data_IF_734194796092
#
_entry.id   IF_734194796092
#
_cell.length_a   1.000
_cell.length_b   1.000
_cell.length_c   1.000
_cell.angle_alpha   90.00
_cell.angle_beta   90.00
_cell.angle_gamma   90.00
#
_symmetry.space_group_name_H-M   'P 1'
#
loop_
_entity.id
_entity.type
_entity.pdbx_description
1 polymer ?
#
# COMPACT_ATOMS: atom_id res chain seq x y z
N UNK A 1 -22.18 -24.24 1.27
CA UNK A 1 -20.97 -23.02 1.29
C UNK A 1 -19.79 -24.26 -0.02
N UNK A 2 -19.55 -23.13 -0.89
CA UNK A 2 -18.45 -24.17 -1.58
C UNK A 2 -17.22 -24.03 -1.04
N UNK A 3 -16.46 -25.22 -1.39
CA UNK A 3 -15.38 -25.43 -1.01
C UNK A 3 -13.97 -23.95 -1.35
N UNK A 4 -13.70 -23.43 -0.20
CA UNK A 4 -12.29 -21.94 -0.75
C UNK A 4 -11.26 -22.64 -0.98
N UNK A 5 -10.62 -23.78 -0.18
CA UNK A 5 -9.63 -24.74 -0.46
C UNK A 5 -9.62 -26.36 -0.90
N UNK A 6 -8.48 -26.43 -2.08
CA UNK A 6 -8.72 -27.59 -2.53
C UNK A 6 -8.47 -28.75 -1.46
N UNK A 7 -8.99 -29.28 -1.14
CA UNK A 7 -8.91 -30.71 -0.42
C UNK A 7 -9.25 -30.80 1.21
N UNK A 8 -9.54 -29.51 1.67
CA UNK A 8 -9.89 -29.04 3.15
C UNK A 8 -11.20 -28.44 3.30
N UNK A 9 -11.79 -28.75 3.86
CA UNK A 9 -13.21 -27.76 4.41
C UNK A 9 -12.80 -26.84 5.33
N UNK A 10 -11.10 -26.25 5.12
CA UNK A 10 -11.20 -24.74 5.68
C UNK A 10 -11.82 -23.38 5.57
N UNK A 11 -11.66 -22.87 6.53
CA UNK A 11 -12.09 -21.22 6.03
C UNK A 11 -11.06 -20.31 5.95
N UNK A 12 -10.61 -19.09 5.37
CA UNK A 12 -9.25 -18.66 5.39
C UNK A 12 -9.57 -17.23 6.43
N UNK A 13 -8.36 -17.48 7.07
CA UNK A 13 -8.28 -16.32 8.45
C UNK A 13 -8.45 -14.61 7.55
N UNK A 14 -8.18 -14.69 5.96
CA UNK A 14 -8.51 -13.29 5.76
C UNK A 14 -9.63 -13.52 4.24
N UNK A 15 -10.70 -13.72 5.21
CA UNK A 15 -12.30 -13.76 4.49
C UNK A 15 -13.21 -12.74 5.06
N UNK A 16 -13.17 -12.76 6.66
CA UNK A 16 -13.91 -12.32 7.35
C UNK A 16 -14.46 -11.24 7.38
N UNK A 17 -14.88 -10.39 6.32
CA UNK A 17 -15.38 -9.09 5.98
C UNK A 17 -14.42 -7.90 6.42
N UNK A 18 -14.52 -7.11 6.35
CA UNK A 18 -13.74 -5.71 7.07
C UNK A 18 -12.42 -5.47 7.87
N UNK A 19 -12.93 -6.85 8.84
CA UNK A 19 -11.86 -6.78 9.71
C UNK A 19 -11.32 -8.17 10.17
N UNK A 20 -10.98 -8.54 9.03
CA UNK A 20 -11.16 -10.29 8.79
C UNK A 20 -9.73 -11.39 9.94
N UNK A 21 -8.89 -10.07 10.56
CA UNK A 21 -7.68 -10.58 11.30
C UNK A 21 -7.59 -10.16 12.33
N UNK A 22 -8.17 -10.91 13.58
CA UNK A 22 -7.84 -10.21 14.92
C UNK A 22 -8.62 -8.68 15.44
N UNK A 23 -10.27 -8.62 14.89
CA UNK A 23 -10.94 -7.74 14.80
C UNK A 23 -10.01 -6.01 13.38
N UNK A 24 -8.74 -6.40 12.95
CA UNK A 24 -8.47 -5.22 12.46
C UNK A 24 -8.66 -5.31 11.01
N UNK A 25 -8.48 -4.05 10.72
CA UNK A 25 -8.60 -3.63 9.10
C UNK A 25 -7.46 -4.33 8.75
N UNK A 26 -7.58 -5.05 7.62
CA UNK A 26 -6.64 -5.21 6.45
C UNK A 26 -6.54 -4.98 5.38
N UNK A 27 -5.40 -4.25 4.58
CA UNK A 27 -5.31 -3.90 3.14
C UNK A 27 -4.06 -4.73 2.50
N UNK A 28 -4.04 -4.21 1.20
CA UNK A 28 -3.04 -4.66 0.56
C UNK A 28 -2.53 -3.53 -1.02
N UNK A 29 -1.04 -3.74 -1.08
CA UNK A 29 -0.88 -2.44 -2.00
C UNK A 29 -0.01 -3.03 -2.22
N UNK A 30 0.73 -2.32 -3.71
CA UNK A 30 2.22 -2.54 -4.33
C UNK A 30 3.96 -1.95 -3.68
N UNK A 31 2.68 -0.90 -2.64
CA UNK A 31 3.44 -0.08 -2.27
C UNK A 31 4.28 -0.61 -1.36
N UNK A 32 4.03 -2.12 -0.65
CA UNK A 32 4.73 -2.00 0.68
C UNK A 32 5.84 -3.05 -0.40
N UNK A 33 6.84 -3.27 0.25
CA UNK A 33 8.08 -3.91 -0.28
C UNK A 33 8.01 -5.72 -0.52
N UNK A 34 8.82 -6.26 -1.81
CA UNK A 34 8.34 -7.63 -1.65
C UNK A 34 9.99 -7.72 -1.69
N UNK A 35 10.81 -7.42 -1.91
CA UNK A 35 12.25 -7.85 -2.12
C UNK A 35 13.35 -7.51 -0.89
N UNK A 36 13.24 -7.49 0.19
CA UNK A 36 13.80 -7.38 1.25
C UNK A 36 14.81 -8.83 1.44
N UNK A 37 15.70 -8.77 2.35
CA UNK A 37 17.15 -9.73 3.09
C UNK A 37 16.94 -9.59 4.11
N UNK A 38 16.35 -10.38 5.21
CA UNK A 38 16.96 -11.00 6.87
C UNK A 38 16.66 -12.31 6.70
N UNK A 39 17.94 -12.30 7.66
CA UNK A 39 18.43 -13.99 7.93
C UNK A 39 18.96 -14.55 6.76
N UNK A 40 18.31 -15.64 6.45
CA UNK A 40 18.31 -16.14 5.33
C UNK A 40 18.17 -16.11 3.67
N UNK A 41 16.83 -15.15 4.14
CA UNK A 41 16.30 -14.92 2.87
C UNK A 41 17.15 -13.66 2.09
N UNK A 42 17.10 -14.06 0.73
CA UNK A 42 17.77 -12.94 -0.02
C UNK A 42 16.95 -12.28 -0.68
N UNK A 43 16.36 -11.33 -0.90
CA UNK A 43 15.83 -10.33 -1.95
C UNK A 43 13.97 -11.39 -2.43
N UNK A 44 13.81 -11.70 -1.16
CA UNK A 44 12.74 -12.42 -1.18
C UNK A 44 11.56 -12.27 -0.46
N UNK A 45 11.75 -11.83 0.67
CA UNK A 45 11.27 -11.31 1.82
C UNK A 45 10.29 -9.93 1.78
N UNK A 46 8.78 -10.08 2.30
CA UNK A 46 8.19 -8.93 2.21
C UNK A 46 8.00 -7.92 3.45
N UNK A 47 7.20 -6.99 3.29
CA UNK A 47 6.94 -6.58 5.09
C UNK A 47 5.77 -6.53 4.41
N UNK A 48 5.50 -6.28 5.97
CA UNK A 48 4.03 -6.03 6.51
C UNK A 48 3.76 -4.63 8.05
N UNK A 49 2.68 -4.06 7.38
CA UNK A 49 3.31 -2.76 8.92
C UNK A 49 1.44 -2.96 9.54
N UNK A 50 1.92 -2.82 10.73
CA UNK A 50 0.75 -2.68 11.90
C UNK A 50 0.87 -1.92 12.54
N UNK A 51 -0.10 -0.76 13.00
CA UNK A 51 -0.45 -0.15 13.79
C UNK A 51 -1.47 0.87 13.95
N UNK A 52 -1.20 2.12 14.41
CA UNK A 52 -2.72 3.06 14.75
C UNK A 52 -2.36 4.36 13.15
N UNK A 53 -2.94 3.76 12.34
CA UNK A 53 -3.33 4.67 11.11
C UNK A 53 -3.54 6.14 11.74
N UNK A 54 -4.83 6.71 12.82
CA UNK A 54 -4.78 7.99 13.31
C UNK A 54 -3.70 8.57 13.81
N UNK A 55 -2.65 7.79 13.60
CA UNK A 55 -1.14 8.81 14.23
C UNK A 55 -0.64 9.07 13.10
N UNK A 56 -1.02 8.49 12.04
CA UNK A 56 -0.61 9.24 10.74
C UNK A 56 -1.10 10.07 10.32
N UNK A 57 -0.18 11.11 10.20
CA UNK A 57 -0.64 12.53 9.36
C UNK A 57 0.26 12.60 8.03
N UNK A 58 -1.05 13.36 7.48
CA UNK A 58 -0.91 13.22 5.89
C UNK A 58 -1.39 14.49 5.24
N UNK A 59 -0.65 15.72 5.33
CA UNK A 59 -0.56 16.90 4.61
C UNK A 59 -1.09 16.79 3.42
N UNK A 60 -1.62 17.62 3.08
CA UNK A 60 -1.96 18.24 1.37
C UNK A 60 -2.10 19.73 1.44
N UNK A 61 -1.52 20.47 0.71
CA UNK A 61 -1.02 21.74 0.13
C UNK A 61 -1.76 21.92 -0.65
N UNK A 62 -2.96 22.66 -0.80
CA UNK A 62 -3.93 23.09 -1.67
C UNK A 62 -4.24 22.09 -2.71
N UNK A 63 -5.74 22.41 -3.67
CA UNK A 63 -6.00 21.00 -4.88
C UNK A 63 -5.06 20.45 -5.59
N UNK A 64 -5.09 19.44 -5.77
CA UNK A 64 -5.03 19.07 -7.50
C UNK A 64 -4.77 20.15 -8.26
N UNK A 65 -3.33 20.16 -9.17
CA UNK A 65 -3.50 21.27 -10.12
C UNK A 65 -3.26 20.77 -11.42
N UNK A 66 -4.12 21.28 -12.67
CA UNK A 66 -4.22 19.81 -13.45
C UNK A 66 -3.82 21.52 -14.65
N UNK A 67 -2.62 21.48 -15.58
CA UNK A 67 -2.62 22.36 -16.33
C UNK A 67 -2.63 21.49 -17.86
N UNK A 68 -2.92 21.81 -19.21
CA UNK A 68 -3.03 21.47 -20.10
C UNK A 68 -2.28 22.18 -21.00
N UNK A 69 -1.50 21.50 -21.62
CA UNK A 69 -0.55 22.58 -22.60
C UNK A 69 -0.44 21.80 -23.92
N UNK A 70 -1.60 22.66 -25.05
CA UNK A 70 -1.46 22.35 -26.24
C UNK A 70 -0.08 22.98 -27.39
N UNK A 71 0.92 23.49 -26.75
CA UNK A 71 1.91 24.27 -27.38
C UNK A 71 3.05 23.39 -27.77
N UNK A 72 3.44 23.01 -26.70
CA UNK A 72 4.77 22.14 -26.02
C UNK A 72 4.25 20.37 -26.86
N UNK A 73 4.98 20.48 -27.87
CA UNK A 73 4.86 19.08 -28.68
C UNK A 73 3.55 19.60 -29.94
N UNK A 74 2.99 20.59 -30.25
CA UNK A 74 1.97 20.67 -30.99
C UNK A 74 2.48 20.14 -32.41
N UNK A 75 3.73 20.59 -33.00
CA UNK A 75 4.33 19.94 -34.75
C UNK A 75 4.20 18.86 -34.47
N UNK A 76 4.29 17.61 -33.53
CA UNK A 76 3.97 16.08 -33.22
C UNK A 76 2.34 16.22 -33.07
N UNK A 77 1.36 16.93 -32.78
CA UNK A 77 -0.05 16.87 -32.82
C UNK A 77 0.20 16.34 -31.22
N UNK A 78 0.53 16.86 -30.11
CA UNK A 78 0.24 15.87 -29.23
C UNK A 78 0.00 16.73 -27.96
N UNK A 79 -0.71 16.78 -27.00
CA UNK A 79 -1.10 17.63 -25.36
C UNK A 79 -0.42 16.84 -24.44
N UNK A 80 0.29 18.02 -24.19
CA UNK A 80 0.37 17.86 -22.25
C UNK A 80 -0.45 17.78 -21.66
N UNK A 81 -0.71 16.83 -20.63
CA UNK A 81 -1.60 17.47 -19.24
C UNK A 81 -0.09 17.12 -18.19
N UNK A 82 -0.37 18.39 -17.46
CA UNK A 82 0.64 18.14 -15.99
C UNK A 82 -0.43 18.49 -15.14
N UNK A 83 0.29 17.70 -13.98
CA UNK A 83 -0.48 17.52 -12.81
C UNK A 83 0.19 17.69 -11.56
N UNK A 84 0.02 18.14 -10.14
CA UNK A 84 0.64 18.84 -9.48
C UNK A 84 -0.37 18.59 -8.03
N UNK A 85 0.37 17.78 -7.36
CA UNK A 85 -0.32 17.50 -5.82
C UNK A 85 0.61 17.86 -4.94
N UNK A 86 0.98 18.88 -3.97
CA UNK A 86 1.19 18.60 -2.65
C UNK A 86 1.42 18.31 -1.87
N UNK A 87 2.18 16.90 -1.09
CA UNK A 87 1.70 15.80 -0.12
C UNK A 87 2.91 15.74 0.83
N UNK A 88 3.00 15.56 2.04
CA UNK A 88 3.87 15.37 2.80
C UNK A 88 3.14 14.14 4.03
N UNK A 89 4.18 13.18 4.64
CA UNK A 89 3.31 11.85 5.36
C UNK A 89 4.22 12.08 6.98
N UNK A 90 3.26 12.06 7.82
CA UNK A 90 4.81 11.92 9.26
C UNK A 90 3.77 11.39 9.85
N UNK A 91 4.40 10.55 10.97
CA UNK A 91 4.18 9.52 12.30
C UNK A 91 4.17 10.59 13.40
N UNK A 92 2.99 11.23 13.82
CA UNK A 92 2.92 11.22 15.55
C UNK A 92 3.50 10.56 16.48
N UNK A 93 3.24 9.49 16.60
CA UNK A 93 4.03 8.62 17.79
C UNK A 93 4.62 7.57 17.12
N UNK A 94 5.78 7.06 16.73
CA UNK A 94 6.52 6.28 16.04
C UNK A 94 6.41 5.01 16.64
N UNK A 95 6.20 4.84 18.10
CA UNK A 95 5.86 3.68 18.85
C UNK A 95 4.33 2.94 18.69
N UNK A 96 3.57 4.01 17.77
CA UNK A 96 2.21 2.95 17.63
C UNK A 96 2.20 2.43 15.86
N UNK A 97 3.41 2.30 15.58
CA UNK A 97 3.42 1.41 14.83
C UNK A 97 4.93 0.39 14.44
N UNK A 98 4.31 -0.69 14.17
CA UNK A 98 5.57 -2.14 13.78
C UNK A 98 5.56 -2.44 12.87
N UNK A 99 6.52 -3.33 12.18
CA UNK A 99 6.86 -3.69 10.94
C UNK A 99 7.14 -5.11 11.09
N UNK A 100 6.80 -6.32 10.48
CA UNK A 100 7.62 -7.43 9.81
C UNK A 100 8.24 -7.31 8.62
N UNK A 101 9.64 -8.05 8.22
CA UNK A 101 10.59 -7.69 7.29
C UNK A 101 10.69 -9.18 6.96
N UNK A 102 10.49 -10.09 7.08
CA UNK A 102 10.31 -11.60 6.83
C UNK A 102 9.09 -12.29 6.56
N UNK A 103 8.71 -11.37 5.79
CA UNK A 103 7.14 -12.70 5.54
C UNK A 103 7.66 -13.10 4.11
N UNK A 104 7.42 -14.69 4.04
CA UNK A 104 8.15 -15.46 3.15
C UNK A 104 6.49 -16.03 2.04
N UNK A 105 6.28 -16.08 0.95
CA UNK A 105 5.24 -16.06 -0.11
C UNK A 105 5.51 -17.28 -0.24
N UNK A 106 4.82 -18.11 0.04
CA UNK A 106 4.98 -19.63 -0.47
C UNK A 106 4.94 -20.07 -1.97
#
# INVERSE_FOLDING_TARGET
STQKFTGTNGQPVWDAGNTPINGYRCAVTNSIPSNLTKGTASGIASAMVFGNFSDLIIGMWGSLDLMVDPYTGSTAGTIRVVTLQDVDVAIRNAESFTTMVDALTA
#
